data_IF_797212479936
#
_entry.id   IF_797212479936
#
_cell.length_a   1.000
_cell.length_b   1.000
_cell.length_c   1.000
_cell.angle_alpha   90.00
_cell.angle_beta   90.00
_cell.angle_gamma   90.00
#
_symmetry.space_group_name_H-M   'P 1'
#
loop_
_entity.id
_entity.type
_entity.pdbx_description
1 polymer ?
#
# COMPACT_ATOMS: atom_id res chain seq x y z
N UNK A 1 3.44 70.34 11.26
CA UNK A 1 3.43 68.97 12.55
C UNK A 1 3.17 67.82 11.71
N UNK A 2 2.53 67.43 10.31
CA UNK A 2 1.91 66.02 10.09
C UNK A 2 3.13 65.08 9.46
N UNK A 3 3.90 65.55 9.42
CA UNK A 3 5.36 64.24 8.55
C UNK A 3 5.43 63.42 9.54
N UNK A 4 5.35 63.25 10.86
CA UNK A 4 6.82 62.45 11.43
C UNK A 4 5.17 61.71 11.97
N UNK A 5 3.71 60.98 11.50
CA UNK A 5 3.18 60.00 11.63
C UNK A 5 3.45 59.22 10.70
N UNK A 6 3.80 59.55 9.76
CA UNK A 6 3.39 58.84 8.02
C UNK A 6 4.26 57.03 8.41
N UNK A 7 5.13 57.19 8.96
CA UNK A 7 5.87 55.88 9.27
C UNK A 7 5.02 54.57 10.19
N UNK A 8 4.40 55.82 11.03
CA UNK A 8 4.04 54.38 12.40
C UNK A 8 2.38 54.04 11.88
N UNK A 9 1.69 54.88 10.81
CA UNK A 9 0.59 54.80 10.35
C UNK A 9 1.17 53.58 9.08
N UNK A 10 2.28 53.53 8.34
CA UNK A 10 2.73 52.48 7.32
C UNK A 10 2.59 51.57 7.90
N UNK A 11 3.73 51.25 8.93
CA UNK A 11 3.93 49.90 9.55
C UNK A 11 2.61 49.68 10.46
N UNK A 12 1.82 50.26 11.49
CA UNK A 12 0.61 49.55 11.79
C UNK A 12 -0.40 49.61 10.41
N UNK A 13 -0.47 49.89 9.29
CA UNK A 13 -1.06 49.51 7.73
C UNK A 13 -0.85 48.05 7.70
N UNK A 14 0.87 48.06 8.15
CA UNK A 14 1.61 46.78 7.30
C UNK A 14 1.29 45.35 8.26
N UNK A 15 0.96 45.88 9.96
CA UNK A 15 1.13 45.10 10.73
C UNK A 15 -0.62 44.44 10.47
N UNK A 16 -1.33 44.94 10.19
CA UNK A 16 -2.83 44.57 10.29
C UNK A 16 -3.19 44.03 8.78
N UNK A 17 -2.30 44.13 7.61
CA UNK A 17 -1.94 43.84 6.55
C UNK A 17 -1.97 42.56 6.47
N UNK A 18 -0.78 41.79 7.38
CA UNK A 18 0.17 40.98 8.11
C UNK A 18 -1.22 40.09 8.84
N UNK A 19 -1.45 40.60 9.58
CA UNK A 19 -2.39 39.87 10.59
C UNK A 19 -3.88 39.41 10.01
N UNK A 20 -4.41 40.24 9.06
CA UNK A 20 -5.79 40.11 8.09
C UNK A 20 -5.31 39.20 7.39
N UNK A 21 -4.16 38.66 6.32
CA UNK A 21 -3.75 38.05 5.67
C UNK A 21 -3.47 36.51 6.59
N UNK A 22 -2.36 36.33 7.46
CA UNK A 22 -2.56 35.84 8.62
C UNK A 22 -3.70 34.74 9.16
N UNK A 23 -4.87 35.59 8.96
CA UNK A 23 -6.38 34.87 9.17
C UNK A 23 -6.78 34.34 7.87
N UNK A 24 -6.97 34.92 6.85
CA UNK A 24 -7.58 34.78 5.72
C UNK A 24 -6.87 33.37 5.06
N UNK A 25 -5.96 33.63 5.39
CA UNK A 25 -5.15 32.61 4.08
C UNK A 25 -5.18 30.78 4.42
N UNK A 26 -5.02 30.31 5.73
CA UNK A 26 -5.88 29.24 5.80
C UNK A 26 -7.13 28.66 4.94
N UNK A 27 -7.86 29.63 5.94
CA UNK A 27 -9.23 29.63 4.82
C UNK A 27 -9.37 29.28 3.46
N UNK A 28 -9.04 30.73 2.83
CA UNK A 28 -9.07 30.46 1.76
C UNK A 28 -7.51 29.00 0.84
N UNK A 29 -6.95 28.65 1.47
CA UNK A 29 -5.79 27.70 1.13
C UNK A 29 -6.58 26.13 1.59
N UNK A 30 -7.57 25.74 2.49
CA UNK A 30 -8.24 24.94 2.88
C UNK A 30 -9.10 24.61 1.55
N UNK A 31 -10.10 25.69 1.36
CA UNK A 31 -11.23 25.99 0.23
C UNK A 31 -11.00 25.87 -1.17
N UNK A 32 -9.66 26.13 -1.38
CA UNK A 32 -8.68 25.98 -2.54
C UNK A 32 -8.55 23.91 -3.04
N UNK A 33 -7.57 23.39 -1.72
CA UNK A 33 -7.57 21.89 -1.45
C UNK A 33 -8.93 20.77 -1.89
N UNK A 34 -9.90 21.59 -1.15
CA UNK A 34 -11.39 21.03 -0.98
C UNK A 34 -11.71 21.36 -2.59
N UNK A 35 -11.92 21.90 -3.24
CA UNK A 35 -12.46 22.39 -4.55
C UNK A 35 -11.66 21.68 -5.45
N UNK A 36 -10.40 21.81 -5.00
CA UNK A 36 -8.89 20.86 -6.40
C UNK A 36 -9.67 19.46 -5.86
N UNK A 37 -9.75 18.92 -4.98
CA UNK A 37 -9.95 17.50 -4.41
C UNK A 37 -11.51 17.03 -4.65
N UNK A 38 -12.20 18.17 -4.94
CA UNK A 38 -13.73 17.28 -4.79
C UNK A 38 -14.16 16.81 -5.81
N UNK A 39 -13.27 16.57 -7.25
CA UNK A 39 -13.12 15.91 -8.18
C UNK A 39 -11.73 15.30 -8.88
N UNK A 40 -11.72 13.86 -8.23
CA UNK A 40 -10.30 13.62 -8.47
C UNK A 40 -10.68 11.95 -9.18
N UNK A 41 -11.02 12.27 -10.00
CA UNK A 41 -11.68 10.74 -11.08
C UNK A 41 -12.87 10.31 -10.36
N UNK A 42 -12.28 8.68 -9.58
CA UNK A 42 -13.42 7.81 -9.20
C UNK A 42 -13.44 8.41 -7.62
N UNK A 43 -12.36 9.07 -7.20
CA UNK A 43 -12.82 9.41 -6.27
C UNK A 43 -12.52 10.97 -5.40
N UNK A 44 -13.39 11.51 -4.35
CA UNK A 44 -13.05 13.12 -3.61
C UNK A 44 -12.31 13.06 -2.83
N UNK A 45 -11.56 14.17 -2.12
CA UNK A 45 -11.07 14.51 -1.03
C UNK A 45 -11.56 15.51 -0.31
N UNK A 46 -10.99 15.70 0.90
CA UNK A 46 -11.53 16.20 1.75
C UNK A 46 -10.78 17.03 3.31
N UNK A 47 -10.33 18.17 3.28
CA UNK A 47 -9.34 18.62 4.51
C UNK A 47 -10.74 19.40 5.50
N UNK A 48 -10.17 18.97 6.56
CA UNK A 48 -11.04 19.75 7.75
C UNK A 48 -10.37 21.07 8.11
N UNK A 49 -9.16 21.49 8.11
CA UNK A 49 -8.67 22.54 8.67
C UNK A 49 -7.26 22.67 7.77
N UNK A 50 -6.47 23.69 8.16
CA UNK A 50 -5.53 24.10 7.42
C UNK A 50 -4.63 25.02 8.60
N UNK A 51 -3.61 24.61 9.03
CA UNK A 51 -2.60 25.58 9.82
C UNK A 51 -1.45 26.16 9.02
N UNK A 52 -1.13 27.07 8.81
CA UNK A 52 -0.21 28.03 8.23
C UNK A 52 1.03 29.05 9.12
N UNK A 53 2.21 28.45 9.30
CA UNK A 53 3.67 28.40 9.69
C UNK A 53 3.98 29.44 8.55
N UNK A 54 3.42 30.41 7.60
CA UNK A 54 4.44 30.83 6.68
C UNK A 54 6.10 31.61 6.91
N UNK A 55 5.83 31.99 7.93
CA UNK A 55 7.15 32.49 8.22
C UNK A 55 8.38 31.42 8.73
N UNK A 56 7.67 29.96 8.66
CA UNK A 56 8.50 28.91 9.31
C UNK A 56 8.53 28.29 7.87
N UNK A 57 7.86 28.65 6.55
CA UNK A 57 7.52 27.67 5.16
C UNK A 57 6.95 26.46 5.49
N UNK A 58 6.16 26.44 6.31
CA UNK A 58 5.92 24.92 6.88
C UNK A 58 4.02 25.14 7.11
N UNK A 59 3.32 24.28 6.52
CA UNK A 59 1.92 24.37 6.87
C UNK A 59 1.24 22.84 7.23
N UNK A 60 0.08 22.39 7.72
CA UNK A 60 -0.19 21.53 8.21
C UNK A 60 -1.62 21.18 7.92
N UNK A 61 -1.90 19.97 6.94
CA UNK A 61 -3.40 19.95 7.25
C UNK A 61 -3.73 19.20 8.17
N UNK A 62 -4.91 18.77 8.72
CA UNK A 62 -6.03 18.47 9.60
C UNK A 62 -7.14 17.63 8.77
N UNK A 63 -7.13 16.10 9.39
CA UNK A 63 -8.29 15.31 8.99
C UNK A 63 -8.64 15.24 7.40
N UNK A 64 -7.45 15.15 6.53
CA UNK A 64 -7.49 14.41 5.23
C UNK A 64 -8.37 13.68 4.98
N UNK A 65 -9.46 12.93 4.06
CA UNK A 65 -9.90 12.03 3.99
C UNK A 65 -10.41 12.18 2.03
N UNK A 66 -9.83 11.01 2.07
CA UNK A 66 -10.06 10.43 -0.04
C UNK A 66 -10.99 9.09 0.63
N UNK A 67 -12.23 9.11 0.08
CA UNK A 67 -13.33 8.40 -0.50
C UNK A 67 -13.74 8.24 -1.75
N UNK A 68 -14.53 7.35 -2.22
CA UNK A 68 -14.71 6.77 -3.46
C UNK A 68 -15.93 7.18 -3.42
N UNK A 69 -16.00 7.96 -4.90
CA UNK A 69 -17.20 9.19 -4.89
C UNK A 69 -19.00 8.36 -5.07
N UNK A 70 -18.76 7.17 -5.71
CA UNK A 70 -19.97 6.31 -5.17
C UNK A 70 -20.42 6.07 -4.25
N UNK A 71 -19.48 6.06 -3.70
CA UNK A 71 -19.94 5.64 -1.63
C UNK A 71 -20.51 4.28 -1.44
N UNK A 72 -19.42 3.30 -2.46
CA UNK A 72 -20.72 1.90 -2.44
C UNK A 72 -19.19 1.02 -1.43
N UNK A 73 -17.80 2.02 -1.30
CA UNK A 73 -16.54 1.28 -0.19
C UNK A 73 -17.19 1.98 1.21
N UNK A 74 -17.31 1.13 2.09
CA UNK A 74 -17.30 1.30 3.29
C UNK A 74 -16.46 1.92 3.92
N UNK A 75 -15.15 2.08 3.65
CA UNK A 75 -13.98 2.53 4.10
C UNK A 75 -13.29 3.29 3.09
N UNK A 76 -12.36 4.95 3.59
CA UNK A 76 -12.27 5.67 3.05
C UNK A 76 -10.68 5.64 2.46
N UNK A 77 -10.35 5.33 1.13
CA UNK A 77 -9.35 5.17 0.74
C UNK A 77 -7.74 5.30 1.55
N UNK A 78 -7.62 6.26 1.86
CA UNK A 78 -6.66 6.98 2.80
C UNK A 78 -7.27 7.83 4.41
N UNK A 79 -6.82 8.17 4.96
CA UNK A 79 -7.51 9.26 6.55
C UNK A 79 -6.12 9.37 7.35
N UNK A 80 -5.90 10.58 6.99
CA UNK A 80 -5.08 11.24 7.48
C UNK A 80 -5.12 12.59 8.58
N UNK A 81 -4.99 11.67 9.66
CA UNK A 81 -5.50 13.11 10.83
C UNK A 81 -4.85 14.12 10.89
N UNK A 82 -3.58 14.20 10.60
CA UNK A 82 -2.47 15.07 10.30
C UNK A 82 -1.22 14.84 9.47
N UNK A 83 -0.73 16.33 8.60
CA UNK A 83 -0.26 15.73 7.54
C UNK A 83 0.57 17.29 7.60
N UNK A 84 1.96 17.21 8.01
CA UNK A 84 2.71 18.69 8.00
C UNK A 84 3.51 18.01 7.18
N UNK A 85 3.66 19.95 5.94
CA UNK A 85 4.40 20.04 4.88
C UNK A 85 5.20 21.15 5.13
N UNK A 86 6.93 20.68 5.10
CA UNK A 86 7.49 21.77 5.27
C UNK A 86 8.21 22.02 3.86
N UNK A 87 8.59 23.21 3.96
CA UNK A 87 9.55 23.85 2.94
C UNK A 87 10.78 24.26 3.11
N UNK A 88 11.91 23.44 2.54
CA UNK A 88 13.73 23.75 2.49
C UNK A 88 13.58 24.90 2.31
N UNK A 89 13.91 26.00 3.26
CA UNK A 89 14.35 27.01 2.84
C UNK A 89 15.40 27.53 2.40
N UNK A 90 16.68 26.51 3.22
CA UNK A 90 18.18 26.13 2.26
C UNK A 90 18.06 25.90 1.01
N UNK A 91 17.19 24.54 0.60
CA UNK A 91 16.64 24.76 -1.34
C UNK A 91 16.04 26.32 -1.96
N UNK A 92 15.72 26.68 -1.71
CA UNK A 92 15.40 27.60 -1.94
C UNK A 92 16.19 29.18 -1.98
N UNK A 93 16.89 29.09 -1.09
CA UNK A 93 17.83 30.31 -0.92
C UNK A 93 19.36 29.91 -2.32
N UNK A 94 19.52 28.59 -1.62
CA UNK A 94 20.71 27.84 -2.53
C UNK A 94 20.72 27.66 -3.87
N UNK A 95 19.14 26.64 -4.08
CA UNK A 95 19.52 25.84 -5.14
C UNK A 95 18.06 26.49 -6.15
N UNK A 96 17.62 27.41 -5.35
CA UNK A 96 16.90 28.21 -6.23
C UNK A 96 15.57 26.85 -6.69
N UNK A 97 15.35 25.94 -6.00
CA UNK A 97 14.16 24.87 -5.88
C UNK A 97 13.54 25.06 -4.66
N UNK A 98 11.77 25.04 -4.66
CA UNK A 98 11.61 24.59 -3.69
C UNK A 98 11.11 23.15 -3.37
N UNK A 99 11.84 22.64 -2.25
CA UNK A 99 12.22 21.17 -2.03
C UNK A 99 10.97 21.14 -0.68
N UNK A 100 10.16 20.30 -0.67
CA UNK A 100 9.41 20.13 0.60
C UNK A 100 9.84 18.90 0.91
N UNK A 101 9.34 18.55 2.49
CA UNK A 101 9.29 16.96 3.14
C UNK A 101 8.12 16.88 3.27
N UNK A 102 7.26 15.97 3.23
CA UNK A 102 5.63 15.69 3.76
C UNK A 102 5.32 14.33 4.93
N UNK A 103 4.84 15.03 6.16
CA UNK A 103 5.40 13.76 7.53
C UNK A 103 3.38 13.76 7.08
N UNK A 104 2.77 12.24 7.00
CA UNK A 104 1.78 11.70 7.50
C UNK A 104 1.92 10.88 9.02
N UNK A 105 1.11 11.66 9.91
CA UNK A 105 1.13 11.22 11.18
C UNK A 105 -0.14 10.50 11.41
N UNK A 106 -0.04 9.14 11.54
CA UNK A 106 -0.88 7.90 12.01
C UNK A 106 -2.25 7.76 10.80
N UNK A 107 -1.43 7.92 9.51
CA UNK A 107 -2.29 7.82 8.57
C UNK A 107 -2.89 6.45 8.28
N UNK A 108 -4.41 6.48 7.63
CA UNK A 108 -4.72 5.08 7.45
C UNK A 108 -5.25 4.58 6.04
N UNK A 109 -4.57 3.93 5.21
CA UNK A 109 -4.40 3.59 3.97
C UNK A 109 -5.76 2.28 4.07
N UNK A 110 -6.26 1.92 2.88
CA UNK A 110 -7.11 0.99 2.84
C UNK A 110 -7.33 0.40 1.56
N UNK A 111 -6.97 -0.93 1.22
CA UNK A 111 -7.56 -1.24 -0.29
C UNK A 111 -8.85 -2.19 -0.11
N UNK A 112 -9.67 -2.23 -1.13
CA UNK A 112 -10.98 -2.82 -1.18
C UNK A 112 -10.86 -3.67 -1.90
N UNK A 113 -11.02 -4.99 -1.89
CA UNK A 113 -11.91 -5.71 -2.71
C UNK A 113 -13.20 -6.48 -2.65
N UNK A 114 -13.65 -5.95 -3.50
CA UNK A 114 -15.88 -5.60 -3.55
C UNK A 114 -15.69 -6.87 -5.00
N UNK A 115 -14.86 -7.95 -5.07
CA UNK A 115 -15.58 -8.71 -6.59
C UNK A 115 -15.57 -7.72 -7.88
N UNK A 116 -16.48 -7.08 -7.53
CA UNK A 116 -16.69 -5.71 -8.50
C UNK A 116 -16.16 -4.60 -8.84
N UNK A 117 -15.51 -3.93 -9.89
CA UNK A 117 -14.97 -2.48 -9.87
C UNK A 117 -15.42 -1.66 -9.29
N UNK A 118 -16.97 -1.40 -9.23
CA UNK A 118 -17.73 -0.70 -7.96
C UNK A 118 -17.38 -0.15 -6.37
N UNK A 119 -17.17 -1.75 -6.20
CA UNK A 119 -17.10 -2.29 -4.79
C UNK A 119 -15.85 -1.99 -4.24
N UNK A 120 -14.86 -2.37 -5.15
CA UNK A 120 -13.35 -2.66 -5.22
C UNK A 120 -12.79 -1.01 -5.54
N UNK A 121 -11.62 -0.98 -4.26
CA UNK A 121 -10.73 0.05 -3.98
C UNK A 121 -9.41 0.02 -3.92
N UNK A 122 -8.74 0.80 -4.96
CA UNK A 122 -7.01 0.25 -4.93
C UNK A 122 -6.70 1.88 -5.43
N UNK A 123 -7.24 2.57 -5.27
CA UNK A 123 -6.66 4.33 -5.85
C UNK A 123 -6.75 4.70 -7.62
N UNK A 124 -7.30 3.47 -8.10
CA UNK A 124 -7.28 3.89 -9.87
C UNK A 124 -8.47 4.68 -9.88
N UNK A 125 -8.17 5.39 -11.19
CA UNK A 125 -9.06 5.97 -11.57
C UNK A 125 -8.27 7.39 -11.78
N UNK A 126 -7.61 7.92 -10.80
CA UNK A 126 -6.97 9.15 -10.51
C UNK A 126 -5.44 8.65 -11.01
N UNK A 127 -5.21 10.32 -11.99
CA UNK A 127 -3.60 10.47 -11.87
C UNK A 127 -3.26 11.14 -10.49
N UNK A 128 -2.62 10.06 -9.45
CA UNK A 128 -1.69 10.83 -8.58
C UNK A 128 -0.98 11.54 -8.98
N UNK A 129 -0.02 11.53 -9.43
CA UNK A 129 1.27 12.21 -10.01
C UNK A 129 0.48 13.95 -10.20
N UNK A 130 -0.29 14.01 -11.27
CA UNK A 130 -0.99 14.85 -12.03
C UNK A 130 -1.54 15.47 -10.36
N UNK A 131 -2.20 14.92 -9.76
CA UNK A 131 -3.20 15.70 -8.70
C UNK A 131 -2.36 16.08 -7.77
N UNK A 132 -0.99 15.25 -6.96
CA UNK A 132 0.16 16.24 -6.43
C UNK A 132 0.79 17.39 -7.04
N UNK A 133 1.04 17.21 -7.97
CA UNK A 133 1.54 18.30 -9.06
C UNK A 133 0.69 19.94 -8.62
N UNK A 134 -0.39 19.59 -9.21
CA UNK A 134 -1.92 19.97 -8.86
C UNK A 134 -1.86 21.16 -7.83
N UNK A 135 -2.11 19.94 -6.17
CA UNK A 135 -2.28 20.24 -5.05
C UNK A 135 -0.66 20.76 -4.29
N UNK A 136 0.33 20.41 -4.75
CA UNK A 136 1.86 20.57 -4.68
C UNK A 136 2.93 21.05 -5.53
N UNK A 137 2.54 22.28 -6.22
CA UNK A 137 3.38 22.94 -7.36
C UNK A 137 4.71 22.67 -6.81
N UNK A 138 5.15 21.88 -6.09
CA UNK A 138 6.54 21.94 -5.01
C UNK A 138 7.44 20.21 -5.77
N UNK A 139 8.44 20.08 -5.75
CA UNK A 139 9.54 19.17 -5.64
C UNK A 139 9.33 18.39 -4.26
N UNK A 140 8.68 17.24 -4.11
CA UNK A 140 8.33 16.19 -3.24
C UNK A 140 9.93 15.65 -3.12
N UNK A 141 10.66 15.68 -2.19
CA UNK A 141 11.78 15.30 -2.23
C UNK A 141 12.03 13.79 -0.99
N UNK A 142 11.18 14.40 0.19
CA UNK A 142 10.76 13.09 0.65
C UNK A 142 9.05 13.12 1.27
N UNK A 143 8.45 11.65 1.54
CA UNK A 143 7.61 11.78 2.27
C UNK A 143 7.57 10.58 3.45
N UNK A 144 7.38 11.07 4.36
CA UNK A 144 7.63 10.21 5.66
C UNK A 144 6.17 9.71 6.23
N UNK A 145 5.82 8.89 6.75
CA UNK A 145 4.95 8.22 7.10
C UNK A 145 5.07 7.70 8.52
N UNK A 146 4.31 8.19 9.71
CA UNK A 146 4.48 7.48 11.15
C UNK A 146 3.40 7.10 11.60
N UNK A 147 3.47 6.32 12.71
CA UNK A 147 2.39 5.26 13.09
C UNK A 147 1.11 4.92 12.28
N UNK A 148 2.02 4.65 11.09
CA UNK A 148 0.85 4.64 10.22
C UNK A 148 -0.33 2.93 10.02
N UNK A 149 -1.12 2.76 9.63
CA UNK A 149 -2.20 1.54 9.26
C UNK A 149 -2.49 1.34 7.84
N UNK A 150 -1.80 -0.06 7.02
CA UNK A 150 -2.56 -0.46 5.77
C UNK A 150 -3.33 -1.27 6.10
N UNK A 151 -4.56 -1.79 5.52
CA UNK A 151 -5.51 -2.72 5.42
C UNK A 151 -5.76 -3.10 3.98
N UNK A 152 -5.66 -4.04 3.84
CA UNK A 152 -6.63 -4.92 3.07
C UNK A 152 -8.05 -5.52 3.35
N UNK A 153 -8.97 -5.21 2.69
CA UNK A 153 -10.25 -5.77 3.00
C UNK A 153 -11.43 -5.88 2.10
N UNK A 154 -12.01 -7.28 2.61
CA UNK A 154 -13.11 -7.81 1.74
C UNK A 154 -14.06 -7.33 2.55
N UNK A 155 -15.62 -6.76 2.05
CA UNK A 155 -16.54 -6.66 2.87
C UNK A 155 -17.67 -7.71 2.19
N UNK A 156 -17.83 -7.74 0.95
CA UNK A 156 -18.30 -8.78 0.61
C UNK A 156 -18.33 -10.34 0.89
N UNK A 157 -17.03 -11.07 1.19
CA UNK A 157 -16.84 -12.04 1.54
C UNK A 157 -17.47 -12.89 2.40
N UNK A 158 -17.74 -14.19 3.16
CA UNK A 158 -18.36 -15.18 4.12
C UNK A 158 -16.91 -15.50 4.47
N UNK A 159 -15.98 -15.52 5.58
CA UNK A 159 -15.87 -14.28 6.20
C UNK A 159 -15.45 -13.26 5.77
N UNK A 160 -15.60 -11.90 5.93
CA UNK A 160 -15.09 -11.10 6.01
C UNK A 160 -13.57 -11.21 5.96
N UNK A 161 -13.20 -10.31 4.85
CA UNK A 161 -11.47 -9.82 5.23
C UNK A 161 -11.06 -8.64 5.76
N UNK A 162 -9.89 -8.67 6.67
CA UNK A 162 -9.09 -8.00 7.32
C UNK A 162 -7.58 -8.09 7.32
N UNK A 163 -6.83 -8.16 6.45
CA UNK A 163 -5.73 -8.53 6.43
C UNK A 163 -5.05 -6.76 7.19
N UNK A 164 -4.06 -6.09 7.85
CA UNK A 164 -3.61 -5.43 8.21
C UNK A 164 -2.64 -5.70 8.97
N UNK A 165 -1.24 -4.14 8.50
CA UNK A 165 0.05 -3.70 9.13
C UNK A 165 -0.16 -2.40 9.86
N UNK A 166 0.16 -2.41 11.27
CA UNK A 166 0.31 -1.52 11.90
C UNK A 166 1.53 -1.03 12.66
N UNK A 167 1.78 0.12 13.27
CA UNK A 167 2.52 0.97 13.64
C UNK A 167 4.30 1.13 12.02
N UNK A 168 2.96 1.55 11.46
CA UNK A 168 3.69 1.53 9.95
C UNK A 168 4.69 3.18 9.86
N UNK A 169 6.33 2.54 9.82
CA UNK A 169 7.02 3.69 9.65
C UNK A 169 7.74 3.42 8.19
N UNK A 170 7.30 4.56 7.53
CA UNK A 170 7.93 4.62 6.47
C UNK A 170 8.53 5.60 5.21
N UNK A 171 9.12 5.48 4.71
CA UNK A 171 9.65 6.79 4.21
C UNK A 171 9.87 6.50 2.06
N UNK A 172 9.82 7.70 1.74
CA UNK A 172 9.38 7.03 -0.03
C UNK A 172 10.73 8.49 -0.25
N UNK A 173 11.27 8.77 -1.50
CA UNK A 173 12.40 9.56 -1.40
C UNK A 173 12.54 9.60 -3.14
N UNK A 174 12.69 10.92 -3.89
CA UNK A 174 13.09 10.89 -5.15
C UNK A 174 11.67 10.79 -5.90
N UNK A 175 10.86 11.41 -5.79
CA UNK A 175 9.48 11.63 -6.44
C UNK A 175 9.62 12.07 -7.66
N UNK A 176 10.83 13.32 -7.99
CA UNK A 176 11.18 14.24 -8.58
C UNK A 176 11.22 14.02 -9.92
N UNK A 177 11.11 15.13 -10.70
CA UNK A 177 11.35 14.96 -12.40
C UNK A 177 13.00 14.80 -12.81
N UNK A 178 14.02 14.56 -11.54
CA UNK A 178 14.99 13.68 -11.91
C UNK A 178 15.27 12.46 -11.82
N UNK A 179 15.66 11.78 -13.51
CA UNK A 179 15.95 10.67 -13.98
C UNK A 179 17.04 10.34 -13.35
N UNK A 180 17.09 9.09 -13.19
CA UNK A 180 18.76 8.35 -12.45
C UNK A 180 19.25 8.00 -13.91
N UNK A 181 20.91 8.22 -13.53
CA UNK A 181 21.59 7.98 -14.86
C UNK A 181 21.25 6.74 -15.71
N UNK A 182 20.31 5.91 -15.12
CA UNK A 182 19.87 4.57 -15.81
C UNK A 182 18.45 4.81 -16.53
N UNK A 183 18.30 5.79 -16.15
CA UNK A 183 16.81 6.91 -16.59
C UNK A 183 15.80 5.86 -16.05
N UNK A 184 15.51 5.01 -15.11
CA UNK A 184 14.68 4.21 -14.39
C UNK A 184 14.70 4.09 -13.01
N UNK A 185 13.80 4.01 -12.47
CA UNK A 185 13.18 3.21 -10.95
C UNK A 185 14.19 4.06 -10.23
N UNK A 186 14.05 5.72 -9.98
CA UNK A 186 14.82 6.64 -9.10
C UNK A 186 13.76 6.56 -7.57
N UNK A 187 12.34 6.59 -8.11
CA UNK A 187 12.28 6.69 -6.14
C UNK A 187 12.13 5.15 -5.97
N UNK A 188 12.55 5.50 -4.70
CA UNK A 188 12.86 4.69 -3.20
C UNK A 188 12.26 4.39 -2.48
N UNK A 189 11.35 3.27 -1.63
CA UNK A 189 10.57 3.08 -1.12
C UNK A 189 11.32 2.13 0.66
N UNK A 190 11.30 2.47 1.24
CA UNK A 190 11.62 1.65 2.70
C UNK A 190 10.23 2.24 3.76
N UNK A 191 9.82 0.83 4.42
CA UNK A 191 8.70 0.76 5.36
C UNK A 191 9.15 -0.83 6.53
N UNK A 192 8.41 -0.45 7.82
CA UNK A 192 8.46 -1.14 8.41
C UNK A 192 7.11 -1.32 9.55
N UNK A 193 6.75 -1.81 9.81
CA UNK A 193 5.56 -2.37 10.69
C UNK A 193 5.32 -3.67 11.42
N UNK A 194 3.94 -3.61 11.65
CA UNK A 194 3.63 -5.12 12.34
C UNK A 194 2.29 -5.29 11.69
N UNK A 195 2.20 -6.94 11.02
CA UNK A 195 1.41 -7.73 10.38
C UNK A 195 0.33 -7.83 11.93
N UNK A 196 -0.80 -7.64 11.97
CA UNK A 196 -1.92 -8.12 13.00
C UNK A 196 -1.53 -7.20 14.30
N UNK A 197 -0.35 -6.44 14.56
CA UNK A 197 0.02 -5.53 15.80
C UNK A 197 0.98 -6.32 16.06
N UNK A 198 1.48 -7.74 15.84
CA UNK A 198 2.58 -8.34 16.18
C UNK A 198 3.59 -8.96 15.40
N UNK A 199 3.26 -9.18 13.95
CA UNK A 199 4.40 -9.84 13.68
C UNK A 199 5.11 -8.89 12.71
N UNK A 200 6.70 -8.67 12.85
CA UNK A 200 7.27 -8.04 11.73
C UNK A 200 7.35 -7.97 10.35
N UNK A 201 7.15 -7.00 9.52
CA UNK A 201 7.13 -6.85 8.55
C UNK A 201 7.56 -6.04 7.69
N UNK A 202 8.63 -5.64 6.75
CA UNK A 202 9.45 -5.13 6.38
C UNK A 202 8.78 -4.97 4.98
N UNK A 203 9.27 -3.70 3.90
CA UNK A 203 9.25 -3.61 2.74
C UNK A 203 9.99 -2.72 2.20
N UNK A 204 10.33 -2.57 1.01
CA UNK A 204 11.20 -1.80 0.31
C UNK A 204 10.74 -1.91 -1.55
N UNK A 205 11.08 -1.02 -2.02
CA UNK A 205 10.70 -0.84 -2.90
C UNK A 205 11.28 0.32 -4.26
N UNK A 206 11.87 0.05 -5.51
CA UNK A 206 12.26 1.27 -6.17
C UNK A 206 11.37 1.38 -7.64
N UNK A 207 11.27 2.39 -7.85
CA UNK A 207 10.40 2.34 -8.81
C UNK A 207 10.24 3.76 -9.70
N UNK A 208 9.89 3.39 -11.03
CA UNK A 208 10.08 4.51 -11.61
C UNK A 208 8.48 5.41 -11.37
N UNK A 209 8.54 6.40 -11.08
CA UNK A 209 7.24 7.59 -10.74
C UNK A 209 6.72 8.06 -11.61
N UNK A 210 7.32 7.91 -13.04
CA UNK A 210 6.64 8.44 -14.51
C UNK A 210 6.02 7.07 -15.34
N UNK A 211 5.87 5.83 -14.96
CA UNK A 211 5.64 5.11 -15.87
C UNK A 211 4.30 4.25 -14.80
N UNK A 212 3.32 4.24 -15.10
CA UNK A 212 2.12 3.79 -14.00
C UNK A 212 2.30 1.77 -13.48
N UNK A 213 2.94 1.93 -12.94
CA UNK A 213 3.41 0.60 -12.77
C UNK A 213 4.41 -0.34 -13.75
N UNK A 214 4.83 0.34 -14.81
CA UNK A 214 5.54 -0.60 -15.64
C UNK A 214 7.04 -1.14 -15.29
N UNK A 215 7.69 -0.07 -14.55
CA UNK A 215 9.09 -0.36 -13.87
C UNK A 215 9.63 -0.32 -12.32
N UNK A 216 9.19 -1.37 -11.97
CA UNK A 216 9.60 -1.72 -10.20
C UNK A 216 9.80 -2.58 -9.45
N UNK A 217 10.47 -2.51 -8.56
CA UNK A 217 11.09 -3.65 -8.11
C UNK A 217 10.22 -3.78 -6.59
N UNK A 218 9.84 -4.70 -5.83
CA UNK A 218 9.14 -4.60 -4.81
C UNK A 218 9.37 -6.02 -4.05
N UNK A 219 10.45 -6.14 -2.68
CA UNK A 219 10.52 -7.04 -1.63
C UNK A 219 9.72 -6.37 -0.70
N UNK A 220 9.30 -7.77 0.22
CA UNK A 220 8.72 -8.06 1.47
C UNK A 220 8.68 -9.07 2.55
N UNK A 221 8.84 -8.85 3.56
CA UNK A 221 9.32 -9.67 4.22
C UNK A 221 8.22 -9.92 5.67
N UNK A 222 7.67 -10.93 6.38
CA UNK A 222 7.06 -10.89 7.30
C UNK A 222 7.92 -12.50 8.13
N UNK A 223 7.75 -12.52 9.40
CA UNK A 223 8.35 -13.76 9.84
C UNK A 223 7.22 -13.76 11.69
N UNK A 224 7.10 -15.18 11.68
CA UNK A 224 6.03 -15.39 12.50
C UNK A 224 4.95 -15.54 12.51
N UNK A 225 4.49 -14.90 11.29
CA UNK A 225 3.19 -14.93 11.34
C UNK A 225 2.07 -16.29 11.86
N UNK A 226 1.32 -15.86 12.85
CA UNK A 226 0.49 -17.08 13.40
C UNK A 226 -0.85 -17.18 11.74
N UNK A 227 -0.84 -18.84 11.54
CA UNK A 227 -1.67 -18.67 10.07
C UNK A 227 -2.71 -18.87 10.55
N UNK A 228 -3.98 -19.09 11.92
CA UNK A 228 -4.81 -19.12 12.07
C UNK A 228 -5.06 -17.03 12.20
N UNK A 229 -4.32 -16.43 12.26
CA UNK A 229 -4.75 -14.87 11.87
C UNK A 229 -5.19 -14.42 10.43
N UNK A 230 -4.95 -15.96 9.42
CA UNK A 230 -5.19 -15.66 7.84
C UNK A 230 -6.37 -16.41 7.82
N UNK A 231 -7.09 -17.06 8.49
CA UNK A 231 -8.05 -18.07 8.32
C UNK A 231 -9.30 -17.38 8.00
N UNK A 232 -9.75 -15.81 8.09
CA UNK A 232 -10.74 -14.76 7.26
C UNK A 232 -9.98 -14.79 5.96
N UNK A 233 -8.84 -14.94 5.64
CA UNK A 233 -8.42 -14.74 4.42
C UNK A 233 -8.52 -16.30 3.77
N UNK A 234 -8.25 -17.14 4.27
CA UNK A 234 -7.66 -18.28 3.80
C UNK A 234 -8.95 -18.90 3.14
N UNK A 235 -10.14 -18.76 4.38
CA UNK A 235 -11.55 -18.93 4.08
C UNK A 235 -12.02 -18.37 2.84
N UNK A 236 -12.01 -17.30 2.98
CA UNK A 236 -12.89 -16.33 1.75
C UNK A 236 -12.18 -16.69 0.53
N UNK A 237 -10.72 -16.93 0.39
CA UNK A 237 -10.07 -16.96 -1.05
C UNK A 237 -9.70 -18.77 -1.18
N UNK A 238 -9.71 -19.08 -0.43
CA UNK A 238 -9.24 -20.51 -0.43
C UNK A 238 -9.99 -21.97 -0.19
N UNK A 239 -11.16 -21.16 0.20
CA UNK A 239 -11.97 -22.27 1.04
C UNK A 239 -11.53 -23.62 2.25
N UNK A 240 -10.39 -22.96 3.18
CA UNK A 240 -9.90 -23.83 3.65
C UNK A 240 -9.25 -22.75 5.26
N UNK A 241 -9.72 -23.58 6.44
CA UNK A 241 -8.75 -22.92 8.01
C UNK A 241 -7.12 -23.67 8.46
N UNK A 242 -6.97 -22.88 8.82
CA UNK A 242 -5.71 -23.01 9.52
C UNK A 242 -6.39 -24.06 11.33
N UNK A 243 -5.90 -24.77 11.38
CA UNK A 243 -6.01 -25.01 13.08
C UNK A 243 -4.93 -24.76 14.07
N UNK A 244 -3.33 -24.66 13.08
CA UNK A 244 -2.28 -23.69 13.52
C UNK A 244 -1.12 -23.74 12.84
N UNK A 245 -0.04 -23.48 13.26
CA UNK A 245 1.30 -23.09 12.80
C UNK A 245 1.89 -21.88 12.76
N UNK A 246 2.82 -21.27 12.17
CA UNK A 246 3.33 -20.39 11.68
C UNK A 246 3.54 -20.13 10.28
N UNK A 247 3.98 -18.98 9.69
CA UNK A 247 4.64 -18.15 8.55
C UNK A 247 5.41 -17.30 8.80
N UNK A 248 6.84 -17.79 7.98
CA UNK A 248 7.74 -16.65 7.49
C UNK A 248 7.11 -16.63 5.81
N UNK A 249 7.40 -15.51 5.40
CA UNK A 249 7.20 -15.04 3.91
C UNK A 249 8.44 -14.21 3.47
N UNK A 250 9.00 -14.10 1.95
CA UNK A 250 9.77 -13.77 1.73
C UNK A 250 8.83 -12.96 0.00
N UNK A 251 8.79 -12.42 -0.59
CA UNK A 251 8.18 -11.96 -1.61
C UNK A 251 9.16 -10.80 -2.27
N UNK A 252 9.52 -11.40 -3.87
CA UNK A 252 10.09 -9.97 -4.37
C UNK A 252 9.88 -10.47 -5.53
N UNK A 253 9.41 -9.24 -6.56
CA UNK A 253 8.59 -8.79 -7.72
C UNK A 253 9.22 -7.83 -8.26
N UNK A 254 9.56 -8.23 -9.39
CA UNK A 254 10.23 -7.32 -10.11
C UNK A 254 8.92 -6.81 -11.32
N UNK A 255 9.10 -5.53 -12.31
CA UNK A 255 8.34 -4.95 -13.38
C UNK A 255 9.27 -4.89 -14.54
N UNK A 256 8.88 -4.92 -15.55
CA UNK A 256 9.99 -4.54 -16.76
C UNK A 256 8.94 -4.61 -17.63
N UNK A 257 9.00 -2.97 -18.41
CA UNK A 257 8.15 -2.45 -19.34
C UNK A 257 7.11 -3.39 -19.01
N UNK A 258 6.49 -3.48 -17.91
CA UNK A 258 4.86 -3.70 -17.74
C UNK A 258 4.77 -5.24 -17.27
N UNK A 259 5.89 -6.18 -17.63
CA UNK A 259 6.27 -7.86 -17.69
C UNK A 259 6.40 -7.90 -15.82
N UNK A 260 5.66 -8.65 -15.31
CA UNK A 260 5.65 -9.32 -14.14
C UNK A 260 6.34 -10.32 -13.79
N UNK A 261 7.83 -10.57 -13.08
CA UNK A 261 8.25 -11.28 -12.68
C UNK A 261 8.91 -11.11 -11.39
N UNK A 262 9.08 -13.18 -10.60
CA UNK A 262 9.31 -12.99 -9.23
C UNK A 262 9.02 -13.93 -8.57
N UNK A 263 8.83 -14.23 -7.16
CA UNK A 263 8.44 -15.37 -6.12
C UNK A 263 7.77 -14.54 -5.52
N UNK A 264 7.03 -15.56 -4.66
CA UNK A 264 7.24 -16.01 -3.41
C UNK A 264 7.31 -17.31 -2.52
N UNK A 265 8.25 -16.91 -1.79
CA UNK A 265 8.85 -18.02 -0.75
C UNK A 265 7.77 -18.24 0.42
N UNK A 266 7.16 -18.88 0.77
CA UNK A 266 6.62 -18.91 2.25
C UNK A 266 7.50 -20.31 2.86
N UNK A 267 7.53 -20.07 4.34
CA UNK A 267 8.52 -21.47 5.05
C UNK A 267 6.91 -21.15 6.37
N UNK A 268 6.23 -22.12 5.90
CA UNK A 268 5.21 -22.86 7.36
C UNK A 268 6.07 -23.99 8.12
N UNK A 269 6.06 -23.44 9.42
CA UNK A 269 6.08 -24.44 10.50
C UNK A 269 5.00 -25.01 11.64
N UNK A 270 4.84 -25.94 11.91
CA UNK A 270 4.07 -26.70 12.62
C UNK A 270 2.51 -26.80 12.44
N UNK A 271 2.31 -26.88 10.52
CA UNK A 271 1.58 -26.56 10.15
C UNK A 271 0.38 -27.29 10.71
N UNK A 272 -1.51 -26.76 10.87
CA UNK A 272 -2.17 -28.15 11.37
C UNK A 272 -3.33 -27.85 10.80
N UNK A 273 -4.27 -28.00 9.92
CA UNK A 273 -4.99 -27.76 9.12
C UNK A 273 -6.05 -28.37 9.45
N UNK A 274 -7.51 -28.01 9.67
CA UNK A 274 -8.51 -28.55 10.12
C UNK A 274 -9.25 -29.70 8.74
N UNK A 275 -9.64 -30.47 9.38
CA UNK A 275 -10.03 -31.64 8.45
C UNK A 275 -11.42 -31.19 7.71
N UNK A 276 -11.43 -30.59 6.64
CA UNK A 276 -12.71 -30.31 5.74
C UNK A 276 -13.67 -31.37 4.89
N UNK A 277 -13.57 -32.59 5.76
CA UNK A 277 -13.88 -34.03 5.05
C UNK A 277 -15.60 -33.74 5.57
N UNK A 278 -16.48 -32.87 5.99
CA UNK A 278 -17.77 -32.52 6.83
C UNK A 278 -18.25 -32.01 5.19
N UNK A 279 -17.72 -31.05 4.61
CA UNK A 279 -18.27 -29.95 4.07
C UNK A 279 -18.26 -29.89 2.58
N UNK A 280 -17.55 -30.36 1.79
CA UNK A 280 -17.26 -30.68 0.31
C UNK A 280 -18.03 -32.10 0.25
N UNK A 281 -19.48 -31.69 -0.20
CA UNK A 281 -20.43 -32.86 -1.14
C UNK A 281 -20.36 -32.14 -2.53
N UNK A 282 -20.12 -31.06 -2.99
CA UNK A 282 -19.78 -30.58 -4.38
C UNK A 282 -18.21 -30.39 -4.89
N UNK A 283 -18.05 -31.39 -6.09
CA UNK A 283 -17.17 -30.99 -7.56
C UNK A 283 -15.74 -30.81 -7.25
N UNK A 284 -15.41 -30.22 -5.85
CA UNK A 284 -13.97 -29.90 -5.90
C UNK A 284 -13.24 -30.48 -5.52
N UNK A 285 -13.29 -31.93 -4.88
CA UNK A 285 -12.45 -33.06 -4.41
C UNK A 285 -11.44 -33.37 -5.02
N UNK A 286 -10.98 -32.64 -6.21
CA UNK A 286 -9.41 -32.98 -6.66
C UNK A 286 -8.86 -31.54 -5.97
N UNK A 287 -8.56 -30.73 -5.54
CA UNK A 287 -8.41 -29.75 -4.53
C UNK A 287 -7.75 -30.13 -3.39
N UNK A 288 -8.42 -30.66 -2.47
CA UNK A 288 -8.07 -30.46 -0.89
C UNK A 288 -7.46 -32.15 -0.77
N UNK A 289 -7.95 -32.90 -1.49
CA UNK A 289 -7.34 -34.37 -1.21
C UNK A 289 -5.59 -33.89 -1.98
N UNK A 290 -5.86 -33.27 -2.87
CA UNK A 290 -4.28 -33.14 -2.86
C UNK A 290 -3.42 -32.39 -2.50
N UNK A 291 -4.11 -31.67 -1.83
CA UNK A 291 -3.56 -30.99 -0.47
C UNK A 291 -3.30 -31.98 0.74
N UNK A 292 -4.18 -32.69 1.16
CA UNK A 292 -4.32 -33.67 2.18
C UNK A 292 -3.22 -34.77 1.80
N UNK A 293 -2.88 -35.75 0.45
CA UNK A 293 -1.82 -35.81 0.10
C UNK A 293 -0.80 -35.72 -0.10
N UNK A 294 -0.67 -34.47 -0.32
CA UNK A 294 0.64 -34.01 -0.39
C UNK A 294 1.29 -33.52 1.36
N UNK A 295 0.73 -33.50 2.18
CA UNK A 295 1.09 -32.80 3.93
C UNK A 295 1.09 -34.30 4.57
N UNK A 296 0.02 -35.43 3.88
CA UNK A 296 0.33 -37.01 4.15
C UNK A 296 0.73 -38.02 3.52
N UNK A 297 0.59 -38.11 2.47
CA UNK A 297 1.31 -38.79 1.32
C UNK A 297 2.67 -38.32 0.66
N UNK A 298 3.23 -36.93 0.87
CA UNK A 298 4.53 -36.51 0.37
C UNK A 298 5.24 -36.67 1.89
N UNK A 299 4.64 -36.71 2.86
CA UNK A 299 5.37 -37.14 4.05
C UNK A 299 5.92 -38.84 4.21
N UNK A 300 5.92 -39.54 3.49
CA UNK A 300 6.86 -40.60 3.49
C UNK A 300 7.95 -40.62 2.49
N UNK A 301 8.42 -39.40 1.45
CA UNK A 301 9.80 -39.52 1.15
C UNK A 301 10.62 -38.20 1.31
N UNK A 302 9.61 -37.49 1.68
CA UNK A 302 9.98 -36.14 2.49
C UNK A 302 10.48 -36.10 3.66
N UNK A 303 9.81 -36.40 4.27
CA UNK A 303 10.06 -36.63 5.80
C UNK A 303 11.12 -37.62 6.04
N UNK A 304 12.33 -37.68 5.26
CA UNK A 304 13.60 -38.37 5.82
C UNK A 304 14.16 -36.97 6.43
N UNK A 305 13.91 -35.60 6.44
CA UNK A 305 14.18 -34.80 7.45
C UNK A 305 13.35 -34.08 8.47
N UNK A 306 13.13 -35.15 9.52
CA UNK A 306 11.70 -35.78 10.49
C UNK A 306 12.23 -35.03 11.67
N UNK A 307 13.12 -33.99 11.67
CA UNK A 307 13.84 -33.12 12.97
C UNK A 307 13.19 -31.76 12.98
N UNK A 308 12.84 -30.86 11.67
CA UNK A 308 11.81 -29.93 11.95
C UNK A 308 10.56 -30.09 11.27
N UNK A 309 9.69 -29.90 11.64
CA UNK A 309 7.97 -29.83 11.07
C UNK A 309 8.05 -28.34 10.43
N UNK A 310 8.67 -28.26 9.17
CA UNK A 310 9.10 -27.25 8.30
C UNK A 310 8.83 -27.25 6.77
N UNK A 311 8.03 -26.73 5.69
CA UNK A 311 7.73 -27.03 4.98
C UNK A 311 8.11 -25.70 4.08
N UNK A 312 8.64 -25.31 2.96
CA UNK A 312 9.37 -24.53 2.15
C UNK A 312 9.05 -24.98 0.89
N UNK A 313 8.22 -23.67 0.41
CA UNK A 313 8.54 -23.81 -1.36
C UNK A 313 8.60 -22.67 -2.08
N UNK A 314 8.82 -22.35 -3.18
CA UNK A 314 8.79 -21.66 -4.01
C UNK A 314 8.32 -21.34 -5.13
N UNK A 315 7.11 -20.18 -4.95
CA UNK A 315 6.20 -19.83 -6.15
C UNK A 315 6.87 -19.03 -7.21
N UNK A 316 7.01 -19.07 -8.34
CA UNK A 316 7.37 -18.65 -9.24
C UNK A 316 6.24 -17.77 -9.67
N UNK A 317 6.61 -16.38 -9.46
CA UNK A 317 5.21 -14.70 -10.17
C UNK A 317 5.34 -14.58 -11.35
N UNK A 318 4.34 -14.79 -12.53
CA UNK A 318 4.25 -14.27 -14.10
C UNK A 318 3.32 -13.69 -14.49
N UNK A 319 3.25 -12.48 -14.82
CA UNK A 319 1.80 -11.78 -15.52
C UNK A 319 2.33 -10.53 -16.24
N UNK A 320 1.38 -9.70 -16.46
CA UNK A 320 1.35 -8.30 -16.80
C UNK A 320 0.85 -7.25 -15.66
N UNK A 321 1.42 -5.88 -16.17
CA UNK A 321 0.50 -5.12 -15.68
C UNK A 321 -0.21 -4.45 -16.59
N UNK A 322 -0.30 -4.84 -17.60
CA UNK A 322 -1.15 -4.39 -18.90
C UNK A 322 -2.21 -4.82 -19.29
N UNK A 323 -2.68 -5.44 -18.20
CA UNK A 323 -4.32 -5.95 -18.50
C UNK A 323 -5.51 -5.22 -18.93
N UNK A 324 -5.91 -5.17 -20.12
CA UNK A 324 -6.95 -4.46 -20.52
C UNK A 324 -8.06 -3.61 -19.61
N UNK A 325 -8.06 -5.10 -18.78
CA UNK A 325 -9.55 -5.53 -18.16
C UNK A 325 -9.20 -5.00 -16.33
N UNK A 326 -7.86 -5.22 -15.76
CA UNK A 326 -7.87 -4.78 -14.43
C UNK A 326 -6.39 -3.62 -14.51
N UNK A 327 -7.07 -3.12 -13.28
CA UNK A 327 -5.63 -2.74 -12.96
C UNK A 327 -4.28 -3.46 -12.62
N UNK A 328 -3.31 -2.67 -12.45
CA UNK A 328 -2.12 -3.03 -12.11
C UNK A 328 -2.35 -3.64 -10.59
N UNK A 329 -3.00 -2.75 -10.01
CA UNK A 329 -3.16 -3.10 -8.34
C UNK A 329 -3.54 -4.75 -8.36
N UNK A 330 -5.20 -4.53 -9.42
CA UNK A 330 -6.07 -5.93 -9.21
C UNK A 330 -5.25 -7.19 -9.41
N UNK A 331 -4.37 -6.59 -10.79
CA UNK A 331 -3.77 -7.84 -11.52
C UNK A 331 -2.65 -8.23 -10.56
N UNK A 332 -1.86 -7.19 -9.74
CA UNK A 332 -1.41 -7.46 -8.48
C UNK A 332 -1.30 -8.66 -7.58
N UNK A 333 -2.49 -8.06 -6.86
CA UNK A 333 -3.39 -9.29 -5.72
C UNK A 333 -4.14 -10.52 -6.49
N UNK A 334 -4.32 -10.26 -8.11
CA UNK A 334 -4.79 -11.70 -8.10
C UNK A 334 -3.62 -12.10 -8.54
N UNK A 335 -2.58 -11.97 -8.33
CA UNK A 335 -1.48 -12.96 -8.61
C UNK A 335 -0.82 -13.04 -7.75
N UNK A 336 -1.05 -12.42 -6.11
CA UNK A 336 -1.02 -12.67 -4.97
C UNK A 336 -1.98 -13.97 -4.77
N UNK A 337 -3.02 -13.81 -4.82
CA UNK A 337 -4.00 -14.66 -4.12
C UNK A 337 -3.83 -16.12 -5.16
N UNK A 338 -3.92 -16.16 -6.72
CA UNK A 338 -3.09 -17.22 -7.15
C UNK A 338 -2.08 -17.96 -6.58
N UNK A 339 -0.96 -17.14 -6.25
CA UNK A 339 0.29 -17.85 -5.59
C UNK A 339 -0.03 -18.41 -4.12
N UNK A 340 -1.30 -17.10 -3.57
CA UNK A 340 -1.47 -18.34 -2.20
C UNK A 340 -1.86 -19.13 -2.17
N UNK A 341 -2.81 -19.15 -3.36
CA UNK A 341 -3.76 -20.96 -3.67
C UNK A 341 -2.65 -21.94 -4.34
N UNK A 342 -1.86 -21.89 -5.07
CA UNK A 342 -0.69 -22.17 -5.37
C UNK A 342 0.09 -23.00 -4.37
N UNK A 343 0.54 -21.91 -3.59
CA UNK A 343 1.12 -22.71 -2.60
C UNK A 343 0.74 -23.72 -1.63
N UNK A 344 -0.37 -23.86 -1.34
CA UNK A 344 -1.29 -25.29 -0.97
C UNK A 344 -1.94 -25.89 -1.61
N UNK A 345 -1.57 -25.90 -3.21
CA UNK A 345 -1.82 -26.92 -3.97
C UNK A 345 -0.32 -27.40 -4.75
N UNK A 346 -0.35 -28.72 -3.70
CA UNK A 346 0.35 -29.63 -4.70
C UNK A 346 0.40 -30.12 -5.87
N UNK A 347 1.70 -29.78 -6.79
CA UNK A 347 1.42 -30.06 -8.14
C UNK A 347 2.94 -31.49 -8.12
N UNK A 348 1.95 -32.34 -8.67
CA UNK A 348 2.96 -33.86 -9.15
C UNK A 348 4.25 -33.40 -10.45
N UNK A 349 5.36 -32.26 -9.90
CA UNK A 349 6.23 -32.46 -10.67
C UNK A 349 6.73 -33.50 -10.85
N UNK A 350 6.85 -34.02 -12.41
CA UNK A 350 7.34 -35.61 -12.50
C UNK A 350 6.89 -36.91 -12.06
N UNK A 351 5.94 -37.41 -12.86
CA UNK A 351 5.26 -38.74 -13.09
C UNK A 351 4.09 -38.87 -14.24
N UNK A 352 4.81 -39.10 -15.14
CA UNK A 352 4.90 -39.71 -16.34
C UNK A 352 5.29 -39.42 -17.73
N UNK A 353 6.48 -39.50 -17.52
CA UNK A 353 7.04 -39.77 -18.65
C UNK A 353 8.85 -40.89 -18.96
N UNK A 354 8.46 -41.99 -18.46
CA UNK A 354 8.46 -43.05 -18.62
C UNK A 354 7.80 -44.16 -18.67
N UNK A 355 7.06 -44.54 -20.11
CA UNK A 355 6.76 -45.27 -20.63
C UNK A 355 6.18 -45.60 -22.33
N UNK A 356 7.09 -45.31 -23.08
CA UNK A 356 6.93 -45.95 -24.61
C UNK A 356 8.23 -45.81 -24.89
#
# INVERSE_FOLDING_TARGET
MKRRYLPLWLVAALILLLLVLHLALPVLVRNYLNETMAEMGDYSGHVDDVDLAWWRGAYRLQGLRIEKRDKQVQAPLLKAPEIDIAISWRALWQDRAIVAEVTFERPELNFVDGGDKGESQSGEGVDWRDKLEELLPITLNEIRVVDGQVSFRNFTSDPQVHVYASDVDASLYNLTNTRGEDGKRVATFEGTGKLFNRDPIEASARFDPFTEWQDFELNLRTTGVALTQLNDFSQAYGKFDFAGGTADLVMEVEATDGQLSGYIKPLLRNVDVFDLEQDVENDDKGFFQGLWEAVVGGGQEVLQNQRKDQFATRIELSGSTQSADMSPFQAFIAVLRNAFVQAFTARFEHSLDEGQ
#
